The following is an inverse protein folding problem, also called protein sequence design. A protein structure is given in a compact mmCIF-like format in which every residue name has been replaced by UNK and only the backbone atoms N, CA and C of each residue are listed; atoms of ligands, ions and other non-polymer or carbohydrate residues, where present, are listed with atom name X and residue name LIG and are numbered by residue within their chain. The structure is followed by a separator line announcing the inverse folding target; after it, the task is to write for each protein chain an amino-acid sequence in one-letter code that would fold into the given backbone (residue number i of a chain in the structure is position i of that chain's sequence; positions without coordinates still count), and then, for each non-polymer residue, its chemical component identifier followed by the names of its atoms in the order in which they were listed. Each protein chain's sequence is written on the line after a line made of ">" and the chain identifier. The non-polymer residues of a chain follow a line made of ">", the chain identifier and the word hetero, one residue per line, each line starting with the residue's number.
data_IF_834681973384
#
_entry.id   IF_834681973384
#
_cell.length_a   1.000
_cell.length_b   1.000
_cell.length_c   1.000
_cell.angle_alpha   90.00
_cell.angle_beta   90.00
_cell.angle_gamma   90.00
#
_symmetry.space_group_name_H-M   'P 1'
#
loop_
_entity.id
_entity.type
_entity.pdbx_description
1 polymer ?
#
# COMPACT_ATOMS: atom_id res chain seq x y z
N UNK A 1 24.08 -30.34 55.38
CA UNK A 1 22.64 -30.10 53.99
C UNK A 1 23.45 -28.88 53.50
N UNK A 2 23.86 -28.84 52.69
CA UNK A 2 23.97 -27.30 51.62
C UNK A 2 22.69 -27.34 50.78
N UNK A 3 22.43 -26.09 50.69
CA UNK A 3 21.74 -25.94 49.88
C UNK A 3 21.59 -25.54 48.21
N UNK A 4 20.93 -26.36 47.54
CA UNK A 4 21.16 -26.14 45.73
C UNK A 4 20.53 -25.40 45.56
N UNK A 5 21.75 -24.74 44.15
CA UNK A 5 21.51 -23.78 43.83
C UNK A 5 19.55 -23.25 43.17
N UNK A 6 19.41 -22.17 42.77
CA UNK A 6 18.32 -22.08 41.99
C UNK A 6 18.56 -22.62 40.55
N UNK A 7 17.58 -23.14 40.02
CA UNK A 7 16.99 -23.44 38.19
C UNK A 7 17.65 -21.81 37.82
N UNK A 8 18.38 -22.14 36.38
CA UNK A 8 18.77 -21.37 35.79
C UNK A 8 17.19 -20.54 35.17
N UNK A 9 16.78 -19.22 35.14
CA UNK A 9 15.70 -18.59 33.80
C UNK A 9 15.94 -19.60 32.58
N UNK A 10 14.11 -19.53 32.89
CA UNK A 10 13.86 -20.50 31.48
C UNK A 10 13.61 -19.16 30.93
N UNK A 11 14.67 -19.51 29.13
CA UNK A 11 14.75 -18.70 28.59
C UNK A 11 12.89 -18.48 27.74
N UNK A 12 12.42 -17.39 27.97
CA UNK A 12 10.97 -17.01 27.20
C UNK A 12 11.76 -17.01 25.79
N UNK A 13 11.34 -18.22 25.23
CA UNK A 13 10.82 -17.92 23.78
C UNK A 13 9.78 -17.11 23.33
N UNK A 14 10.84 -15.57 22.92
CA UNK A 14 9.51 -14.50 22.36
C UNK A 14 9.34 -15.25 20.86
N UNK A 15 8.26 -15.62 20.71
CA UNK A 15 7.40 -15.79 19.54
C UNK A 15 7.96 -14.78 18.33
N UNK A 16 8.69 -14.45 17.86
CA UNK A 16 9.05 -13.58 17.20
C UNK A 16 7.84 -13.68 16.01
N UNK A 17 6.54 -13.26 15.64
CA UNK A 17 5.53 -13.03 14.87
C UNK A 17 6.81 -12.70 13.22
N UNK A 18 6.53 -13.51 12.77
CA UNK A 18 7.54 -13.04 11.43
C UNK A 18 7.13 -12.15 10.37
N UNK A 19 7.84 -10.89 10.67
CA UNK A 19 7.11 -9.69 9.73
C UNK A 19 6.50 -10.19 8.70
N UNK A 20 5.31 -10.03 8.10
CA UNK A 20 4.92 -10.20 6.47
C UNK A 20 5.68 -9.27 5.21
N UNK A 21 6.52 -8.25 5.44
CA UNK A 21 7.24 -7.07 4.87
C UNK A 21 8.08 -7.03 5.76
N UNK A 22 9.28 -6.85 5.50
CA UNK A 22 10.48 -6.11 6.13
C UNK A 22 11.29 -5.40 5.00
N UNK A 23 11.24 -4.31 5.66
CA UNK A 23 12.38 -3.14 4.62
C UNK A 23 13.31 -2.79 6.11
N UNK A 24 14.76 -2.79 5.37
CA UNK A 24 16.10 -2.51 6.35
C UNK A 24 17.06 -1.54 5.35
N UNK A 25 16.80 -0.59 5.97
CA UNK A 25 17.73 0.72 5.28
C UNK A 25 17.42 0.59 3.92
N UNK A 26 16.49 0.40 3.46
CA UNK A 26 16.62 0.16 1.96
C UNK A 26 16.55 1.81 1.22
N UNK A 27 17.37 1.62 -0.31
CA UNK A 27 17.57 2.69 -0.90
C UNK A 27 17.14 2.27 -2.14
N UNK A 28 17.15 3.49 -3.10
CA UNK A 28 17.07 3.38 -4.52
C UNK A 28 17.24 4.65 -5.27
N UNK A 29 18.14 3.93 -6.29
CA UNK A 29 18.77 5.54 -6.70
C UNK A 29 18.57 5.19 -8.35
N UNK A 30 17.82 6.22 -9.45
CA UNK A 30 17.94 6.24 -10.42
C UNK A 30 18.94 6.93 -11.40
N UNK A 31 20.22 6.74 -11.60
CA UNK A 31 20.74 7.65 -12.10
C UNK A 31 21.51 8.72 -10.92
N UNK A 32 21.18 10.08 -11.09
CA UNK A 32 21.45 10.73 -10.26
C UNK A 32 20.40 11.02 -8.91
N UNK A 33 19.01 10.73 -9.20
CA UNK A 33 17.51 10.82 -8.65
C UNK A 33 17.76 9.63 -7.54
N UNK A 34 17.92 10.14 -6.30
CA UNK A 34 17.10 9.42 -5.29
C UNK A 34 16.04 9.19 -4.87
N UNK A 35 15.47 8.03 -4.91
CA UNK A 35 13.56 7.95 -5.33
C UNK A 35 13.25 7.77 -4.03
N UNK A 36 14.61 6.43 -3.06
CA UNK A 36 13.96 6.05 -1.87
C UNK A 36 15.79 5.60 -1.36
N UNK A 37 15.36 6.91 -0.11
CA UNK A 37 16.57 6.89 1.08
C UNK A 37 16.63 6.73 2.24
N UNK A 38 17.11 5.03 2.71
CA UNK A 38 17.21 4.76 4.23
C UNK A 38 16.11 4.52 4.73
N UNK A 39 14.93 4.12 3.91
CA UNK A 39 13.66 3.65 4.64
C UNK A 39 14.11 1.83 5.11
N UNK A 40 13.69 1.99 6.34
CA UNK A 40 12.90 0.89 7.30
C UNK A 40 11.57 0.81 7.92
N UNK A 41 11.00 -0.17 8.13
CA UNK A 41 10.03 -0.56 8.69
C UNK A 41 9.00 -1.84 8.49
N UNK A 42 8.64 -3.00 9.18
CA UNK A 42 8.14 -3.87 9.64
C UNK A 42 6.46 -4.03 9.20
N UNK A 43 5.87 -4.67 8.67
CA UNK A 43 4.18 -4.74 8.33
C UNK A 43 3.97 -6.36 8.98
N UNK A 44 2.79 -6.15 9.63
CA UNK A 44 2.36 -7.79 9.76
C UNK A 44 0.61 -7.54 8.69
N UNK A 45 -0.02 -8.53 9.39
CA UNK A 45 -1.48 -8.66 8.70
C UNK A 45 -1.99 -7.45 9.25
N UNK A 46 -3.50 -7.14 8.35
CA UNK A 46 -3.77 -5.74 8.79
C UNK A 46 -3.75 -4.84 7.52
N UNK A 47 -4.34 -3.54 7.93
CA UNK A 47 -4.23 -2.65 6.97
C UNK A 47 -3.66 -1.51 6.83
N UNK A 48 -2.53 -0.86 6.71
CA UNK A 48 -1.62 -0.07 6.48
C UNK A 48 -1.52 1.41 5.24
N UNK A 49 -1.62 2.20 5.85
CA UNK A 49 -1.79 3.17 4.76
C UNK A 49 -0.29 3.84 4.66
N UNK A 50 -0.20 4.01 3.43
CA UNK A 50 1.15 4.92 3.45
C UNK A 50 1.25 6.28 2.28
N UNK A 51 1.35 7.30 3.47
CA UNK A 51 0.92 8.64 3.00
C UNK A 51 2.38 8.97 2.44
N UNK A 52 2.22 10.13 1.55
CA UNK A 52 2.65 11.36 1.18
C UNK A 52 2.24 11.65 -0.56
N UNK A 53 3.30 12.87 -0.56
CA UNK A 53 3.21 13.37 -2.01
C UNK A 53 3.21 12.93 -3.14
N UNK A 54 2.75 13.59 -4.27
CA UNK A 54 3.45 12.90 -5.34
C UNK A 54 4.70 12.70 -5.40
N UNK A 55 5.59 12.21 -6.10
CA UNK A 55 7.33 11.46 -6.18
C UNK A 55 7.43 11.58 -5.28
N UNK A 56 7.44 11.29 -3.86
CA UNK A 56 7.48 10.79 -2.70
C UNK A 56 8.29 9.77 -2.45
N UNK A 57 8.40 9.04 -3.28
CA UNK A 57 8.89 7.24 -4.26
C UNK A 57 8.03 6.47 -3.26
N UNK A 58 6.43 6.63 -3.19
CA UNK A 58 5.60 5.42 -2.73
C UNK A 58 5.75 3.90 -3.84
N UNK A 59 5.54 4.78 -5.34
CA UNK A 59 5.22 3.42 -6.35
C UNK A 59 6.86 2.93 -6.52
N UNK A 60 8.01 3.76 -6.09
CA UNK A 60 9.43 2.88 -6.35
C UNK A 60 9.32 1.72 -4.97
N UNK A 61 8.95 1.78 -3.57
CA UNK A 61 8.99 1.13 -2.68
C UNK A 61 8.20 0.07 -2.83
N UNK A 62 6.83 0.28 -3.28
CA UNK A 62 5.73 -0.98 -3.88
C UNK A 62 6.66 -1.43 -5.13
N UNK A 63 7.36 -0.90 -6.20
CA UNK A 63 8.25 -2.07 -7.14
C UNK A 63 9.71 -2.54 -6.17
N UNK A 64 9.96 -2.23 -5.38
CA UNK A 64 10.89 -2.94 -4.66
C UNK A 64 10.47 -3.98 -4.06
N UNK A 65 9.07 -4.11 -3.03
CA UNK A 65 8.66 -4.83 -2.43
C UNK A 65 7.54 -5.99 -3.71
N UNK A 66 7.72 -6.02 -4.44
CA UNK A 66 6.98 -6.83 -5.59
C UNK A 66 8.09 -7.51 -6.55
N UNK A 67 9.32 -7.26 -6.08
CA UNK A 67 10.63 -7.70 -6.92
C UNK A 67 11.08 -7.29 -8.20
N UNK A 68 9.96 -5.92 -9.03
CA UNK A 68 10.20 -5.27 -9.72
C UNK A 68 11.58 -4.52 -10.09
N UNK A 69 11.83 -4.11 -8.93
CA UNK A 69 13.13 -3.46 -9.24
C UNK A 69 14.18 -3.58 -7.53
N UNK A 70 15.17 -3.40 -7.81
CA UNK A 70 16.29 -3.79 -6.39
C UNK A 70 16.53 -2.91 -6.12
N UNK A 71 17.01 -2.57 -4.50
CA UNK A 71 17.42 -1.79 -3.75
C UNK A 71 18.71 -1.39 -4.52
N UNK A 72 19.38 -0.39 -3.91
CA UNK A 72 20.57 0.10 -4.59
C UNK A 72 21.15 -0.17 -3.20
N UNK A 73 20.60 0.29 -2.33
CA UNK A 73 21.66 -0.33 -0.25
C UNK A 73 20.34 -1.02 0.36
N UNK A 74 20.70 -1.69 1.46
CA UNK A 74 19.56 -2.34 2.00
C UNK A 74 18.95 -3.45 1.73
N UNK A 75 17.76 -3.92 2.58
CA UNK A 75 17.07 -5.21 1.99
C UNK A 75 15.61 -4.95 2.23
N UNK A 76 15.11 -5.64 1.03
CA UNK A 76 13.75 -5.79 0.65
C UNK A 76 13.08 -7.30 1.08
N UNK A 77 12.34 -7.82 2.09
CA UNK A 77 12.00 -9.17 2.13
C UNK A 77 10.36 -8.75 2.46
N UNK A 78 9.57 -10.08 1.83
CA UNK A 78 8.26 -10.47 1.54
C UNK A 78 8.33 -11.77 2.22
N UNK A 79 7.53 -11.75 3.32
CA UNK A 79 7.35 -13.45 3.77
C UNK A 79 8.86 -13.78 3.91
N UNK A 80 9.71 -13.02 4.56
CA UNK A 80 10.96 -13.59 5.14
C UNK A 80 12.29 -14.03 3.78
N UNK A 81 11.72 -13.74 2.35
CA UNK A 81 12.31 -13.84 1.28
C UNK A 81 12.18 -12.85 0.28
N UNK A 82 13.64 -12.46 -1.03
CA UNK A 82 13.47 -11.33 -1.62
C UNK A 82 12.40 -11.87 -2.52
N UNK A 83 11.37 -11.18 -3.01
CA UNK A 83 10.38 -11.48 -4.16
C UNK A 83 11.07 -10.94 -5.70
N UNK A 84 12.16 -10.67 -5.75
CA UNK A 84 13.26 -10.67 -6.96
C UNK A 84 13.13 -12.59 -7.64
N UNK A 85 14.19 -12.94 -6.54
CA UNK A 85 14.88 -13.74 -6.74
C UNK A 85 13.58 -15.44 -6.72
N UNK A 86 12.35 -14.91 -5.88
CA UNK A 86 11.73 -16.01 -5.35
C UNK A 86 9.98 -15.79 -6.06
N UNK A 87 10.54 -16.91 -7.00
CA UNK A 87 8.39 -16.56 -7.89
C UNK A 87 7.29 -17.19 -7.22
N UNK A 88 7.83 -18.14 -6.02
CA UNK A 88 6.77 -18.77 -5.32
C UNK A 88 6.12 -17.38 -4.37
N UNK A 89 7.04 -17.17 -3.92
CA UNK A 89 6.64 -15.23 -3.16
C UNK A 89 6.08 -14.48 -3.89
N UNK A 90 6.61 -14.45 -5.34
CA UNK A 90 5.90 -12.84 -6.17
C UNK A 90 3.98 -13.61 -6.25
N UNK A 91 4.12 -15.20 -6.52
CA UNK A 91 2.84 -15.58 -6.55
C UNK A 91 1.87 -15.24 -5.35
N UNK A 92 2.25 -15.16 -4.14
CA UNK A 92 1.61 -14.28 -3.01
C UNK A 92 1.21 -12.52 -3.09
N UNK A 93 1.50 -11.74 -3.85
CA UNK A 93 1.68 -10.63 -3.61
C UNK A 93 0.57 -10.05 -5.11
N UNK A 94 -0.62 -9.69 -4.97
CA UNK A 94 -1.32 -9.10 -5.45
C UNK A 94 -0.88 -7.22 -5.52
N UNK A 95 -0.69 -6.81 -6.93
CA UNK A 95 0.06 -5.51 -7.06
C UNK A 95 -1.27 -4.46 -7.98
N UNK A 96 -1.92 -3.48 -7.58
CA UNK A 96 -2.94 -3.08 -8.27
C UNK A 96 -1.96 -1.14 -8.99
N UNK A 97 -1.06 -1.15 -9.34
CA UNK A 97 -0.74 -0.45 -9.93
C UNK A 97 -1.02 0.61 -9.98
N UNK A 98 -0.89 2.30 -9.98
CA UNK A 98 -1.40 3.60 -10.10
C UNK A 98 -1.72 3.76 -11.89
N UNK A 99 -0.57 3.40 -12.36
CA UNK A 99 -0.64 3.33 -13.76
C UNK A 99 -2.10 2.46 -14.39
N UNK A 100 -3.12 3.18 -15.52
CA UNK A 100 -3.79 2.81 -16.18
C UNK A 100 -3.44 1.37 -17.50
N UNK A 101 -2.90 0.27 -16.96
CA UNK A 101 -2.64 -0.62 -17.74
C UNK A 101 -3.22 -1.42 -18.48
N UNK A 102 -4.19 -1.30 -18.40
CA UNK A 102 -5.25 -2.63 -19.06
C UNK A 102 -5.35 -2.22 -20.97
N UNK A 103 -5.80 -3.37 -20.85
CA UNK A 103 -5.94 -3.17 -22.35
C UNK A 103 -7.60 -3.14 -22.57
N UNK A 104 -7.50 -2.43 -22.93
CA UNK A 104 -9.28 -1.34 -23.51
C UNK A 104 -10.36 -2.20 -24.80
N UNK A 105 -9.84 -3.41 -25.39
CA UNK A 105 -10.31 -4.09 -25.92
C UNK A 105 -10.60 -5.47 -25.89
N UNK A 106 -10.32 -5.76 -24.48
CA UNK A 106 -10.68 -7.22 -23.60
C UNK A 106 -12.16 -6.68 -22.69
N UNK A 107 -12.50 -7.53 -22.36
CA UNK A 107 -13.42 -7.53 -21.35
C UNK A 107 -13.15 -7.27 -20.07
N UNK A 108 -13.87 -6.34 -18.92
CA UNK A 108 -13.41 -7.10 -17.55
C UNK A 108 -12.96 -8.57 -16.74
N UNK A 109 -13.77 -9.64 -17.42
CA UNK A 109 -14.07 -10.75 -17.33
C UNK A 109 -12.98 -11.39 -18.08
N UNK A 110 -12.36 -11.21 -19.31
CA UNK A 110 -11.46 -11.54 -20.08
C UNK A 110 -10.09 -11.03 -19.15
N UNK A 111 -9.83 -9.76 -19.13
CA UNK A 111 -8.86 -9.12 -18.46
C UNK A 111 -8.74 -9.76 -16.65
N UNK A 112 -9.33 -10.43 -16.35
CA UNK A 112 -9.36 -11.13 -14.76
C UNK A 112 -9.07 -12.12 -15.08
N UNK A 113 -9.18 -13.25 -16.25
CA UNK A 113 -8.96 -14.40 -16.30
C UNK A 113 -8.10 -14.87 -16.84
N UNK A 114 -7.22 -13.64 -17.68
CA UNK A 114 -5.47 -13.99 -18.21
C UNK A 114 -5.08 -13.50 -16.54
N UNK A 115 -5.15 -12.63 -15.61
CA UNK A 115 -4.39 -12.24 -14.67
C UNK A 115 -4.17 -13.63 -13.96
N UNK A 116 -5.62 -14.36 -13.56
CA UNK A 116 -5.98 -15.62 -12.75
C UNK A 116 -5.20 -16.93 -13.35
N UNK A 117 -5.14 -17.25 -14.62
CA UNK A 117 -4.39 -18.09 -15.61
C UNK A 117 -2.62 -18.06 -15.19
N UNK A 118 -2.73 -16.81 -15.68
CA UNK A 118 -0.67 -16.26 -15.08
C UNK A 118 -0.37 -16.82 -14.36
N UNK A 119 -1.10 -16.64 -12.92
CA UNK A 119 -0.86 -17.23 -11.74
C UNK A 119 -0.97 -18.30 -11.13
N UNK A 120 -1.67 -19.42 -12.55
CA UNK A 120 -1.13 -20.90 -11.80
C UNK A 120 -2.53 -21.32 -11.25
N UNK A 121 -4.07 -20.11 -11.47
CA UNK A 121 -4.80 -20.55 -10.40
C UNK A 121 -5.99 -22.09 -11.15
N UNK A 122 -5.91 -22.56 -9.88
CA UNK A 122 -6.12 -23.68 -10.17
C UNK A 122 -7.82 -23.91 -11.22
N UNK A 123 -8.78 -23.03 -10.65
CA UNK A 123 -10.19 -23.02 -11.36
C UNK A 123 -10.70 -21.18 -11.50
N UNK A 124 -9.76 -20.84 -12.82
CA UNK A 124 -9.52 -19.21 -13.10
C UNK A 124 -10.89 -18.90 -13.34
N UNK A 125 -11.80 -19.19 -13.89
CA UNK A 125 -13.00 -19.60 -14.39
C UNK A 125 -13.69 -18.61 -12.84
N UNK A 126 -13.74 -19.64 -11.48
CA UNK A 126 -14.20 -19.37 -10.65
C UNK A 126 -13.75 -18.18 -9.75
N UNK A 127 -12.78 -18.07 -9.51
CA UNK A 127 -11.68 -16.82 -9.16
C UNK A 127 -12.02 -15.86 -9.61
N UNK A 128 -12.15 -15.18 -10.91
CA UNK A 128 -12.29 -14.62 -11.91
C UNK A 128 -13.73 -14.27 -11.28
N UNK A 129 -14.70 -14.89 -11.38
CA UNK A 129 -16.20 -14.42 -11.13
C UNK A 129 -15.87 -13.76 -9.69
N UNK A 130 -15.32 -14.64 -8.45
CA UNK A 130 -15.53 -14.39 -7.16
C UNK A 130 -14.54 -12.65 -7.24
N UNK A 131 -13.43 -12.21 -7.65
CA UNK A 131 -12.73 -11.53 -7.62
C UNK A 131 -14.06 -10.64 -8.57
N UNK A 132 -14.51 -10.50 -9.69
CA UNK A 132 -15.29 -9.57 -10.18
C UNK A 132 -16.31 -8.89 -8.88
N UNK A 133 -17.01 -9.85 -8.87
CA UNK A 133 -17.71 -9.95 -7.73
C UNK A 133 -17.54 -9.26 -6.20
N UNK A 134 -16.23 -8.97 -5.77
CA UNK A 134 -15.60 -8.66 -4.21
C UNK A 134 -15.42 -7.04 -4.90
N UNK A 135 -15.10 -6.83 -6.27
CA UNK A 135 -15.25 -5.28 -6.63
C UNK A 135 -16.62 -4.84 -7.49
N UNK A 136 -17.63 -5.72 -7.02
CA UNK A 136 -19.02 -5.02 -7.80
C UNK A 136 -18.85 -4.47 -9.51
N UNK A 137 -18.77 -5.79 -9.95
CA UNK A 137 -17.59 -5.68 -11.63
C UNK A 137 -19.02 -6.79 -12.12
N UNK A 138 -19.68 -7.96 -11.29
CA UNK A 138 -20.18 -8.83 -11.79
C UNK A 138 -21.56 -8.38 -12.54
N UNK A 139 -21.88 -7.95 -13.05
CA UNK A 139 -23.03 -7.46 -13.39
C UNK A 139 -23.03 -6.83 -15.08
N UNK A 140 -21.24 -6.62 -14.92
CA UNK A 140 -20.67 -5.92 -16.25
C UNK A 140 -19.55 -6.29 -16.76
N UNK A 141 -19.33 -7.96 -16.77
CA UNK A 141 -18.15 -8.46 -16.89
C UNK A 141 -17.83 -8.46 -18.05
N UNK A 142 -19.41 -8.46 -19.41
CA UNK A 142 -19.19 -8.96 -20.62
C UNK A 142 -18.52 -7.26 -21.49
N UNK A 143 -18.91 -6.09 -20.99
CA UNK A 143 -18.50 -5.06 -21.03
C UNK A 143 -16.58 -4.66 -21.45
N UNK A 144 -16.43 -4.35 -22.46
CA UNK A 144 -15.23 -3.75 -22.70
C UNK A 144 -14.54 -3.16 -21.48
N UNK A 145 -13.45 -3.11 -21.06
CA UNK A 145 -12.82 -1.90 -20.53
C UNK A 145 -12.69 -0.69 -20.83
N UNK A 146 -12.39 -0.83 -22.34
CA UNK A 146 -12.30 0.82 -22.88
C UNK A 146 -13.26 1.31 -23.13
N UNK A 147 -14.47 0.76 -22.66
CA UNK A 147 -15.84 1.58 -22.17
C UNK A 147 -16.56 2.33 -20.77
N UNK A 148 -15.75 1.75 -19.33
CA UNK A 148 -15.41 2.09 -18.14
C UNK A 148 -14.94 3.02 -18.40
N UNK A 149 -15.98 3.35 -16.98
CA UNK A 149 -15.32 5.19 -16.13
C UNK A 149 -14.42 4.68 -15.46
N UNK A 150 -13.00 5.74 -14.80
CA UNK A 150 -11.64 5.68 -14.69
C UNK A 150 -12.30 5.06 -13.16
N UNK A 151 -13.64 5.27 -12.32
CA UNK A 151 -13.46 3.79 -10.98
C UNK A 151 -13.81 2.81 -11.31
N UNK A 152 -14.24 2.00 -12.56
CA UNK A 152 -14.57 0.71 -12.94
C UNK A 152 -13.73 0.57 -13.30
N UNK A 153 -12.77 1.14 -14.04
CA UNK A 153 -10.75 0.94 -14.67
C UNK A 153 -10.37 0.56 -13.19
N UNK A 154 -9.82 1.15 -12.24
CA UNK A 154 -9.56 0.85 -10.88
C UNK A 154 -10.13 -0.22 -10.62
N UNK A 155 -11.47 -0.60 -10.38
CA UNK A 155 -12.20 -1.55 -9.88
C UNK A 155 -11.74 -2.76 -10.70
N UNK A 156 -11.14 -3.13 -11.95
CA UNK A 156 -10.71 -3.91 -12.80
C UNK A 156 -9.38 -4.30 -12.14
N UNK A 157 -8.93 -3.55 -11.77
CA UNK A 157 -7.26 -3.47 -11.52
C UNK A 157 -6.89 -4.48 -10.28
N UNK A 158 -7.98 -3.86 -9.65
CA UNK A 158 -8.11 -4.22 -7.82
C UNK A 158 -8.90 -6.13 -8.34
N UNK A 159 -9.57 -5.98 -8.87
CA UNK A 159 -9.94 -7.63 -8.83
C UNK A 159 -9.37 -8.44 -9.68
N UNK A 160 -8.05 -8.20 -10.84
CA UNK A 160 -6.92 -8.86 -11.33
C UNK A 160 -5.88 -8.95 -9.90
N UNK A 161 -5.75 -8.08 -9.05
CA UNK A 161 -5.27 -8.51 -7.55
C UNK A 161 -5.01 -9.23 -6.90
N UNK A 162 -6.67 -9.21 -7.07
CA UNK A 162 -7.14 -9.89 -5.74
C UNK A 162 -7.42 -11.67 -6.20
N UNK A 163 -7.42 -11.76 -7.74
CA UNK A 163 -7.97 -13.18 -8.45
C UNK A 163 -7.04 -14.45 -7.79
N UNK A 164 -5.72 -13.78 -7.48
CA UNK A 164 -4.92 -15.33 -6.86
C UNK A 164 -4.94 -15.52 -5.41
N UNK A 165 -6.43 -14.87 -4.80
CA UNK A 165 -6.32 -14.67 -3.30
C UNK A 165 -4.82 -14.40 -2.46
N UNK A 166 -4.24 -13.43 -2.74
CA UNK A 166 -2.71 -12.76 -2.53
C UNK A 166 -2.62 -12.91 -0.63
N UNK A 167 -1.37 -13.23 -0.39
CA UNK A 167 -0.97 -13.04 1.17
C UNK A 167 -1.06 -11.39 1.35
N UNK A 168 -0.26 -11.20 0.28
CA UNK A 168 0.36 -9.76 0.46
C UNK A 168 -0.40 -8.97 -0.47
N UNK A 169 -1.08 -7.91 -0.23
CA UNK A 169 -2.28 -6.68 -1.26
C UNK A 169 -1.03 -5.37 -1.23
N UNK A 170 -0.73 -5.08 -2.32
CA UNK A 170 -0.10 -3.52 -2.55
C UNK A 170 -1.19 -2.99 -3.94
N UNK A 171 -1.51 -1.80 -3.17
CA UNK A 171 -2.32 -0.90 -3.73
C UNK A 171 -2.13 0.24 -4.05
N UNK A 172 -1.58 1.40 -5.37
CA UNK A 172 -0.93 2.36 -5.30
C UNK A 172 -2.17 3.17 -5.71
N UNK A 173 -2.83 3.84 -4.96
CA UNK A 173 -3.93 4.88 -5.17
C UNK A 173 -5.31 4.24 -5.49
N UNK A 174 -5.37 3.20 -4.74
CA UNK A 174 -6.55 2.55 -5.22
C UNK A 174 -7.71 3.15 -5.26
N UNK A 175 -8.22 4.06 -4.37
CA UNK A 175 -9.58 4.97 -4.12
C UNK A 175 -9.90 6.01 -5.69
N UNK A 176 -8.62 6.29 -6.47
CA UNK A 176 -8.45 7.37 -6.96
C UNK A 176 -9.91 7.09 -8.50
N UNK A 177 -10.36 8.31 -8.24
CA UNK A 177 -11.81 8.22 -9.28
C UNK A 177 -13.04 7.17 -8.84
N UNK A 178 -13.14 7.26 -7.70
CA UNK A 178 -13.82 6.29 -7.31
C UNK A 178 -15.24 7.34 -6.54
N UNK A 179 -16.31 7.40 -6.80
CA UNK A 179 -17.07 7.78 -6.05
C UNK A 179 -17.09 7.53 -4.66
N UNK A 180 -18.14 8.56 -4.01
CA UNK A 180 -18.17 7.93 -2.50
C UNK A 180 -18.60 6.84 -1.84
N UNK A 181 -19.35 6.10 -2.73
CA UNK A 181 -20.21 5.38 -2.40
C UNK A 181 -19.22 3.71 -2.59
N UNK A 182 -18.77 3.81 -3.55
CA UNK A 182 -17.74 2.83 -4.12
C UNK A 182 -16.04 2.58 -3.31
N UNK A 183 -16.01 4.10 -2.94
CA UNK A 183 -15.06 4.50 -2.68
C UNK A 183 -15.01 3.32 -0.74
N UNK A 184 -16.33 3.85 -0.15
CA UNK A 184 -16.36 3.26 0.90
C UNK A 184 -16.75 1.58 1.07
N UNK A 185 -17.46 0.99 0.09
CA UNK A 185 -17.09 -0.03 -0.43
C UNK A 185 -15.81 -0.84 -0.66
N UNK A 186 -15.13 -0.20 -1.00
CA UNK A 186 -13.57 -0.78 -1.07
C UNK A 186 -12.64 -0.59 0.31
N UNK A 187 -12.80 0.83 0.92
CA UNK A 187 -12.44 0.75 2.21
C UNK A 187 -12.62 -0.79 3.27
N UNK A 188 -14.00 -1.38 3.29
CA UNK A 188 -14.51 -2.35 4.16
C UNK A 188 -13.85 -3.74 3.12
N UNK A 189 -14.22 -3.82 2.32
CA UNK A 189 -13.25 -4.55 1.74
C UNK A 189 -11.90 -4.95 1.92
N UNK A 190 -10.79 -3.77 1.96
CA UNK A 190 -9.92 -3.49 2.38
C UNK A 190 -9.40 -3.94 4.25
N UNK A 191 -10.21 -3.78 4.79
CA UNK A 191 -10.60 -3.83 6.33
C UNK A 191 -10.51 -5.77 6.32
N UNK A 192 -11.97 -5.78 6.01
CA UNK A 192 -12.47 -7.38 5.56
C UNK A 192 -11.07 -8.06 5.32
N UNK A 193 -10.24 -7.86 4.26
CA UNK A 193 -8.69 -8.79 3.85
C UNK A 193 -8.49 -8.85 5.03
N UNK A 194 -7.86 -7.60 5.58
CA UNK A 194 -6.89 -7.76 6.63
C UNK A 194 -7.04 -8.30 8.03
N UNK A 195 -8.60 -7.88 8.59
CA UNK A 195 -8.99 -9.41 9.75
C UNK A 195 -8.73 -10.31 9.19
N UNK A 196 -8.72 -11.15 7.59
CA UNK A 196 -8.73 -12.40 7.38
C UNK A 196 -7.05 -12.56 7.57
N UNK A 197 -6.53 -12.04 7.79
CA UNK A 197 -5.02 -12.22 8.29
C UNK A 197 -3.78 -11.73 7.13
N UNK A 198 -4.32 -11.25 6.09
CA UNK A 198 -3.65 -10.27 5.18
C UNK A 198 -3.00 -9.19 5.24
N UNK A 199 -1.79 -8.72 4.72
CA UNK A 199 -1.08 -7.45 4.54
C UNK A 199 -1.52 -7.00 3.55
N UNK A 200 -2.44 -5.75 4.28
CA UNK A 200 -2.94 -4.75 2.67
C UNK A 200 -2.17 -3.40 3.11
N UNK A 201 -1.62 -3.18 1.80
CA UNK A 201 -0.58 -1.63 2.22
C UNK A 201 -1.20 -1.15 0.48
N UNK A 202 -1.87 0.54 1.21
CA UNK A 202 -2.82 1.63 0.35
C UNK A 202 -1.72 2.09 0.34
N UNK A 203 -1.63 3.16 -0.65
CA UNK A 203 -0.99 4.62 -0.91
C UNK A 203 -1.74 5.21 -1.03
N UNK A 204 -1.90 6.52 -0.43
CA UNK A 204 -2.71 7.68 -0.67
C UNK A 204 -2.02 9.16 -0.51
N UNK A 205 -2.43 10.02 -1.30
CA UNK A 205 -1.96 11.67 -1.06
C UNK A 205 -2.68 12.40 0.13
N UNK A 206 -4.01 11.59 0.04
CA UNK A 206 -5.16 12.49 0.55
C UNK A 206 -5.10 11.67 2.34
N UNK A 207 -5.13 12.76 2.87
CA UNK A 207 -5.17 12.44 4.77
C UNK A 207 -6.52 12.20 5.43
N UNK A 208 -7.44 12.40 5.08
CA UNK A 208 -8.96 12.36 5.29
C UNK A 208 -9.49 10.15 4.58
N UNK A 209 -8.87 10.09 3.30
CA UNK A 209 -8.54 8.65 2.95
C UNK A 209 -8.14 7.77 4.18
N UNK A 210 -6.60 8.62 4.17
CA UNK A 210 -5.57 7.58 4.81
C UNK A 210 -6.16 7.35 6.73
N UNK A 211 -6.86 8.49 7.11
CA UNK A 211 -8.14 8.17 8.03
C UNK A 211 -8.82 7.03 8.45
N UNK A 212 -9.42 6.74 6.97
CA UNK A 212 -11.01 5.72 6.91
C UNK A 212 -10.22 4.56 6.64
N UNK A 213 -8.82 4.18 5.79
CA UNK A 213 -8.17 3.34 5.29
C UNK A 213 -8.05 2.37 6.72
N UNK A 214 -6.53 2.96 7.58
CA UNK A 214 -5.60 1.80 8.39
C UNK A 214 -5.84 2.81 9.51
N UNK A 215 -5.22 1.77 10.82
CA UNK A 215 -4.87 2.41 11.82
C UNK A 215 -3.57 2.62 11.87
N UNK A 216 -2.79 1.73 11.63
CA UNK A 216 -1.44 2.04 10.49
C UNK A 216 -1.30 2.57 9.81
N UNK A 217 -0.09 3.77 10.06
CA UNK A 217 0.32 4.42 8.56
C UNK A 217 1.88 4.93 8.67
N UNK A 218 2.06 4.69 7.48
CA UNK A 218 3.83 5.19 7.01
C UNK A 218 3.64 6.39 6.26
N UNK A 219 4.50 7.17 6.62
CA UNK A 219 4.46 8.95 5.98
C UNK A 219 5.97 9.02 4.95
N UNK A 220 6.16 9.10 4.05
CA UNK A 220 6.79 8.84 2.94
C UNK A 220 7.17 10.26 2.43
N UNK A 221 8.40 11.56 2.22
CA UNK A 221 8.49 12.42 2.04
C UNK A 221 9.91 12.54 1.84
N UNK A 222 9.94 13.22 0.59
CA UNK A 222 11.15 12.98 0.05
C UNK A 222 12.11 11.84 -0.41
N UNK A 223 11.23 10.81 -0.28
CA UNK A 223 12.29 9.27 -0.69
C UNK A 223 12.84 8.74 0.90
N UNK A 224 12.03 9.42 2.39
CA UNK A 224 12.21 9.13 3.78
C UNK A 224 11.46 8.41 4.42
N UNK A 225 11.39 7.51 5.16
CA UNK A 225 10.39 7.82 6.17
C UNK A 225 10.09 8.75 6.97
N UNK A 226 9.23 9.65 7.45
CA UNK A 226 9.46 10.82 8.04
C UNK A 226 8.61 10.55 9.26
N UNK A 227 7.28 9.69 8.81
CA UNK A 227 7.05 9.03 11.04
C UNK A 227 6.29 7.45 10.39
N UNK A 228 6.03 7.06 11.22
CA UNK A 228 5.13 5.40 11.26
C UNK A 228 4.75 5.65 13.00
N UNK A 229 3.16 4.96 12.56
CA UNK A 229 2.50 4.60 14.01
C UNK A 229 1.19 4.60 13.15
N UNK A 230 0.27 4.53 14.59
CA UNK A 230 -0.83 4.68 14.87
C UNK A 230 -1.70 6.07 14.54
N UNK A 231 -2.32 6.17 13.16
CA UNK A 231 -3.09 7.40 12.78
C UNK A 231 -3.54 8.37 13.87
N UNK A 232 -4.25 8.02 14.81
CA UNK A 232 -4.33 8.89 15.98
C UNK A 232 -3.77 10.03 16.42
N UNK A 233 -1.91 9.02 16.76
CA UNK A 233 -1.07 9.56 17.14
C UNK A 233 -0.32 10.19 16.58
N UNK A 234 -0.18 10.11 14.99
CA UNK A 234 0.68 10.89 14.04
C UNK A 234 -0.78 12.22 13.91
N UNK A 235 -1.88 12.19 14.15
CA UNK A 235 -2.90 13.32 13.39
C UNK A 235 -2.48 14.25 14.70
N UNK A 236 -2.13 14.13 16.31
CA UNK A 236 -2.17 15.06 17.42
C UNK A 236 -0.79 15.20 17.38
N UNK A 237 0.04 15.16 16.54
CA UNK A 237 1.39 15.44 16.44
C UNK A 237 1.36 16.39 15.43
N UNK A 238 0.86 15.90 14.24
CA UNK A 238 0.44 16.88 13.42
C UNK A 238 -0.27 18.37 13.39
N UNK A 239 -1.65 17.86 14.25
CA UNK A 239 -2.26 19.31 14.83
C UNK A 239 -1.33 20.09 16.36
N UNK A 240 -0.63 19.47 16.68
CA UNK A 240 0.22 20.63 17.79
C UNK A 240 1.28 21.19 16.85
N UNK A 241 1.62 21.22 15.66
CA UNK A 241 2.31 21.66 15.02
C UNK A 241 1.79 23.50 14.00
N UNK A 242 2.20 24.13 14.98
CA UNK A 242 1.44 25.61 13.74
C UNK A 242 1.75 25.49 12.22
N UNK A 243 1.15 25.40 11.60
CA UNK A 243 1.17 25.47 10.10
C UNK A 243 1.77 27.29 9.77
N UNK A 244 2.92 27.55 9.31
CA UNK A 244 3.13 28.68 8.48
C UNK A 244 2.85 28.48 7.38
N UNK A 245 2.50 29.31 6.85
CA UNK A 245 2.10 29.62 5.04
C UNK A 245 2.20 31.17 5.16
N UNK A 246 3.55 30.85 4.43
CA UNK A 246 4.29 32.51 3.25
C UNK A 246 3.49 32.64 2.41
N UNK A 247 2.69 33.76 2.96
CA UNK A 247 1.92 34.38 1.33
C UNK A 247 2.76 35.47 1.01
N UNK A 248 3.70 35.15 0.07
CA UNK A 248 4.54 36.56 -0.81
C UNK A 248 3.18 37.23 -1.78
N UNK A 249 3.09 38.22 -0.98
CA UNK A 249 1.88 38.97 -2.09
C UNK A 249 3.04 39.90 -3.03
N UNK A 250 2.37 39.89 -4.18
CA UNK A 250 3.68 41.03 -5.42
C UNK A 250 3.05 42.47 -5.05
N UNK A 251 2.32 43.13 -4.09
CA UNK A 251 1.93 44.55 -3.46
C UNK A 251 3.29 45.15 -2.99
N UNK A 252 3.67 46.26 -3.66
CA UNK A 252 5.05 47.28 -3.43
C UNK A 252 4.50 47.89 -2.05
N UNK A 253 4.57 47.12 -1.18
CA UNK A 253 4.32 47.33 0.35
C UNK A 253 5.62 46.22 1.39
N UNK A 254 6.91 46.02 0.60
CA UNK A 254 7.95 46.30 1.56
C UNK A 254 7.42 45.42 2.65
N UNK A 255 6.57 44.42 3.31
CA UNK A 255 6.16 43.82 4.74
C UNK A 255 5.83 42.51 4.11
N UNK A 256 6.77 41.28 4.67
CA UNK A 256 6.18 40.24 4.63
C UNK A 256 4.79 39.93 5.56
N UNK A 257 3.76 39.60 5.55
CA UNK A 257 2.81 38.73 5.85
C UNK A 257 2.87 37.54 6.92
N UNK A 258 2.86 37.60 7.98
CA UNK A 258 3.06 35.69 8.43
C UNK A 258 1.37 35.75 8.72
N UNK A 259 0.63 34.49 7.95
CA UNK A 259 -0.59 34.48 8.46
C UNK A 259 -0.71 33.00 9.10
N UNK A 260 -1.11 33.17 10.77
CA UNK A 260 -1.27 31.71 10.89
C UNK A 260 -2.75 31.48 10.79
N UNK A 261 -2.82 29.81 10.28
CA UNK A 261 -4.17 29.44 9.47
C UNK A 261 -4.15 28.31 11.03
N UNK A 262 -5.20 28.04 11.63
CA UNK A 262 -5.54 26.68 12.47
C UNK A 262 -6.57 26.33 11.63
N UNK A 263 -6.68 24.84 11.11
CA UNK A 263 -7.59 24.19 10.68
C UNK A 263 -8.08 23.58 11.76
N UNK A 264 -9.60 23.66 11.37
CA UNK A 264 -10.28 23.03 12.74
C UNK A 264 -11.05 21.72 11.76
#
# INVERSE_FOLDING_TARGET
>A
MSPQPPPPPQSQTVNQTVSMIEVSNASKSFGNVVAVSDVSFQLNAGVTALLGPNGAGKSTLFRMLCGLTTPTAGTVKVLGRDARHDTPVRGKIGLSPQQDALFDRLTAYEFVEIAAKTHGVENPRTATNHALMLVDLDTVTEKTVGSFSKGMRQRVKLAAALVNDPEILILDEPLSGLDPVQRNRMIELFHNLGSQGKCVLISSHILDEVARIGSEVLVIAQGRLAASGDYRSLRTLMEDQPHVIQITTNVYLGSTLYVRIFWY
#
